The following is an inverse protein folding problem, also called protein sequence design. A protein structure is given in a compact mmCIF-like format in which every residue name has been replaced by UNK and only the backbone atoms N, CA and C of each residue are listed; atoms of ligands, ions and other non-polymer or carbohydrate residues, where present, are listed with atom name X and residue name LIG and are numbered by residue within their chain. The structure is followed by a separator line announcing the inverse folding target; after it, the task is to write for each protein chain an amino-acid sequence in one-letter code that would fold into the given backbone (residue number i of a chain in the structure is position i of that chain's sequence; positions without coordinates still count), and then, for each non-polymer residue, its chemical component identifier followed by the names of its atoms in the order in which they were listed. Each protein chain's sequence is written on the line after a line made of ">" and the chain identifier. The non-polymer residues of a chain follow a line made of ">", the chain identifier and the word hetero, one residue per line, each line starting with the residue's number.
data_IF_110209035016
#
_entry.id   IF_110209035016
#
_cell.length_a   1.000
_cell.length_b   1.000
_cell.length_c   1.000
_cell.angle_alpha   90.00
_cell.angle_beta   90.00
_cell.angle_gamma   90.00
#
_symmetry.space_group_name_H-M   'P 1'
#
loop_
_entity.id
_entity.type
_entity.pdbx_description
1 polymer ?
#
# COMPACT_ATOMS: atom_id res chain seq x y z
N UNK A 1 19.15 8.62 4.92
CA UNK A 1 19.39 7.05 4.76
C UNK A 1 21.00 6.61 5.13
N UNK A 2 21.30 7.22 6.39
CA UNK A 2 22.64 6.40 6.80
C UNK A 2 22.09 5.39 7.73
N UNK A 3 22.79 3.91 7.42
CA UNK A 3 23.26 2.51 8.27
C UNK A 3 21.64 1.89 7.29
N UNK A 4 21.64 2.32 6.84
CA UNK A 4 20.16 1.27 6.02
C UNK A 4 21.38 -0.25 4.99
N UNK A 5 20.68 -1.43 5.42
CA UNK A 5 21.44 -2.79 4.23
C UNK A 5 19.74 -3.08 4.00
N UNK A 6 19.85 -3.41 2.24
CA UNK A 6 19.57 -4.19 1.47
C UNK A 6 19.44 -5.91 1.98
N UNK A 7 18.65 -6.72 2.21
CA UNK A 7 19.19 -8.31 2.43
C UNK A 7 18.22 -8.76 1.07
N UNK A 8 19.50 -9.55 0.70
CA UNK A 8 18.56 -10.74 -0.20
C UNK A 8 17.31 -11.09 0.11
N UNK A 9 15.94 -10.46 -0.74
CA UNK A 9 14.96 -11.07 -0.78
C UNK A 9 14.95 -12.52 -1.12
N UNK A 10 14.35 -13.10 -0.70
CA UNK A 10 14.01 -14.69 -1.12
C UNK A 10 12.62 -14.31 -2.52
N UNK A 11 13.14 -15.16 -3.91
CA UNK A 11 12.16 -14.86 -5.29
C UNK A 11 10.75 -15.16 -4.90
N UNK A 12 10.63 -15.79 -3.98
CA UNK A 12 9.21 -15.98 -4.14
C UNK A 12 8.51 -15.35 -2.63
N UNK A 13 8.86 -14.10 -2.16
CA UNK A 13 8.12 -13.71 -1.02
C UNK A 13 7.08 -12.47 -1.73
N UNK A 14 6.33 -11.67 -0.49
CA UNK A 14 5.34 -10.67 -1.45
C UNK A 14 5.78 -9.23 -1.03
N UNK A 15 6.83 -9.03 -1.21
CA UNK A 15 7.68 -7.78 -0.85
C UNK A 15 8.87 -7.56 -1.90
N UNK A 16 9.42 -6.46 -2.37
CA UNK A 16 10.32 -6.42 -3.15
C UNK A 16 11.71 -6.51 -2.25
N UNK A 17 11.53 -5.63 -0.96
CA UNK A 17 12.98 -5.30 -0.65
C UNK A 17 12.63 -5.82 0.90
N UNK A 18 13.74 -6.39 1.72
CA UNK A 18 14.01 -6.57 3.37
C UNK A 18 14.87 -5.71 3.18
N UNK A 19 14.65 -4.76 4.29
CA UNK A 19 15.47 -3.43 4.56
C UNK A 19 15.86 -3.51 6.20
N UNK A 20 17.54 -3.60 6.57
CA UNK A 20 18.16 -3.67 7.78
C UNK A 20 18.70 -2.29 8.16
N UNK A 21 18.02 -1.52 9.32
CA UNK A 21 18.85 -0.66 9.82
C UNK A 21 19.58 -0.63 11.41
N UNK A 22 19.94 -1.75 11.73
CA UNK A 22 20.23 -2.76 12.92
C UNK A 22 19.39 -2.72 14.27
N UNK A 23 17.77 -2.11 13.80
CA UNK A 23 17.02 -1.91 14.76
C UNK A 23 15.98 -3.08 14.59
N UNK A 24 16.18 -3.70 13.44
CA UNK A 24 14.95 -4.82 12.89
C UNK A 24 14.68 -4.51 11.68
N UNK A 25 14.82 -5.88 11.15
CA UNK A 25 14.04 -5.66 9.47
C UNK A 25 12.77 -5.53 9.18
N UNK A 26 12.40 -4.75 7.99
CA UNK A 26 11.30 -4.11 7.73
C UNK A 26 11.39 -4.59 5.94
N UNK A 27 10.23 -5.44 5.87
CA UNK A 27 10.03 -6.03 4.32
C UNK A 27 8.90 -4.85 3.96
N UNK A 28 9.41 -4.90 2.45
CA UNK A 28 8.76 -3.49 1.85
C UNK A 28 8.41 -4.26 0.43
N UNK A 29 7.31 -3.47 0.42
CA UNK A 29 6.18 -3.76 -1.37
C UNK A 29 6.09 -2.44 -2.23
N UNK A 30 6.99 -2.30 -3.16
CA UNK A 30 7.13 -1.17 -4.25
C UNK A 30 5.74 -1.53 -4.96
N UNK A 31 5.16 -0.51 -5.02
CA UNK A 31 3.65 -0.71 -6.54
C UNK A 31 4.24 0.90 -6.81
N UNK A 32 3.67 0.87 -8.58
CA UNK A 32 3.44 1.74 -9.19
C UNK A 32 2.19 2.75 -8.74
N UNK A 33 1.85 3.97 -8.48
CA UNK A 33 0.87 4.35 -8.65
C UNK A 33 -0.08 4.34 -10.41
N UNK A 34 -1.41 4.18 -10.19
CA UNK A 34 -1.70 3.98 -11.34
C UNK A 34 -2.11 5.22 -12.13
N UNK A 35 -2.01 4.31 -13.37
CA UNK A 35 -2.60 5.52 -14.29
C UNK A 35 -3.30 4.93 -15.21
N UNK A 36 -4.60 5.32 -15.97
CA UNK A 36 -5.62 5.53 -16.78
C UNK A 36 -5.07 6.56 -18.26
N UNK A 37 -5.19 5.92 -19.55
CA UNK A 37 -4.64 6.75 -20.91
C UNK A 37 -3.78 7.69 -20.62
N UNK A 38 -2.71 7.04 -20.09
CA UNK A 38 -1.66 7.60 -19.88
C UNK A 38 -1.33 8.92 -18.87
N UNK A 39 -2.78 9.25 -18.02
CA UNK A 39 -2.71 10.05 -16.70
C UNK A 39 -2.89 9.49 -15.73
N UNK A 40 -2.39 10.35 -14.51
CA UNK A 40 -2.60 10.00 -12.96
C UNK A 40 -4.00 9.42 -12.79
N UNK A 41 -4.27 8.11 -12.01
CA UNK A 41 -5.53 7.94 -12.23
C UNK A 41 -5.97 8.31 -10.55
N UNK A 42 -7.34 8.87 -10.04
CA UNK A 42 -7.43 9.13 -8.60
C UNK A 42 -8.35 7.99 -8.67
N UNK A 43 -8.59 7.53 -6.78
CA UNK A 43 -9.04 6.95 -6.13
C UNK A 43 -10.46 6.66 -6.02
N UNK A 44 -11.01 7.65 -6.55
CA UNK A 44 -12.48 8.08 -7.71
C UNK A 44 -12.51 6.79 -8.55
N UNK A 45 -11.59 7.28 -9.48
CA UNK A 45 -12.16 6.43 -10.84
C UNK A 45 -11.59 5.41 -10.63
N UNK A 46 -11.34 4.51 -9.59
CA UNK A 46 -10.95 3.22 -9.27
C UNK A 46 -12.14 2.32 -8.25
N UNK A 47 -12.81 3.28 -7.37
CA UNK A 47 -13.96 2.97 -7.04
C UNK A 47 -14.66 4.47 -6.48
N UNK A 48 -16.44 4.35 -6.90
CA UNK A 48 -17.04 5.56 -6.71
C UNK A 48 -17.07 5.76 -5.34
N UNK A 49 -16.56 4.56 -4.14
CA UNK A 49 -16.91 5.61 -3.18
C UNK A 49 -15.59 5.59 -2.42
N UNK A 50 -14.47 6.17 -3.33
CA UNK A 50 -13.67 6.38 -2.59
C UNK A 50 -13.22 7.72 -2.38
N UNK A 51 -12.24 8.80 -2.04
CA UNK A 51 -12.35 10.13 -1.84
C UNK A 51 -11.73 10.93 -3.44
N UNK A 52 -11.98 11.85 -3.77
CA UNK A 52 -12.15 12.47 -5.27
C UNK A 52 -10.28 13.09 -4.83
N UNK A 53 -10.09 13.37 -4.15
CA UNK A 53 -8.50 14.47 -3.58
C UNK A 53 -7.75 13.51 -2.83
N UNK A 54 -7.70 12.18 -3.73
CA UNK A 54 -6.61 11.12 -3.68
C UNK A 54 -6.30 10.39 -5.11
N UNK A 55 -4.95 9.84 -4.93
CA UNK A 55 -4.51 9.26 -6.05
C UNK A 55 -5.13 7.40 -5.85
N UNK A 56 -4.37 6.59 -6.67
CA UNK A 56 -4.76 5.14 -6.80
C UNK A 56 -3.91 4.59 -6.78
N UNK A 57 -3.40 3.42 -6.01
CA UNK A 57 -2.11 2.29 -6.10
C UNK A 57 -3.31 1.01 -6.62
N UNK A 58 -2.75 -0.04 -7.42
CA UNK A 58 -3.67 -1.30 -7.38
C UNK A 58 -2.52 -2.27 -6.61
N UNK A 59 -2.90 -2.35 -5.67
CA UNK A 59 -2.03 -3.82 -4.70
C UNK A 59 -2.99 -5.13 -4.96
N UNK A 60 -2.56 -5.87 -6.13
CA UNK A 60 -2.03 -7.03 -6.42
C UNK A 60 -0.68 -8.03 -6.70
N UNK A 61 -0.66 -9.08 -6.63
CA UNK A 61 0.53 -9.85 -6.83
C UNK A 61 0.87 -10.16 -8.26
N UNK A 62 -0.58 -10.63 -9.29
CA UNK A 62 -0.05 -10.20 -10.48
C UNK A 62 -1.28 -9.45 -11.48
N UNK A 63 -1.01 -9.46 -12.67
CA UNK A 63 -2.17 -9.33 -13.42
C UNK A 63 -2.63 -10.22 -14.58
N UNK A 64 -3.50 -11.23 -14.41
CA UNK A 64 -3.70 -12.04 -15.06
C UNK A 64 -3.61 -13.67 -14.74
N UNK A 65 -3.49 -13.83 -13.38
CA UNK A 65 -3.16 -15.64 -12.64
C UNK A 65 -4.79 -15.70 -12.48
N UNK A 66 -5.71 -16.66 -13.02
CA UNK A 66 -6.63 -17.19 -12.27
C UNK A 66 -6.65 -18.32 -11.19
N UNK A 67 -7.03 -18.37 -10.25
CA UNK A 67 -7.05 -19.36 -9.45
C UNK A 67 -7.79 -20.35 -9.81
N UNK A 68 -7.70 -21.37 -8.94
CA UNK A 68 -8.61 -22.66 -9.29
C UNK A 68 -9.78 -22.67 -9.50
N UNK A 69 -10.38 -21.91 -8.77
CA UNK A 69 -11.89 -20.87 -8.99
C UNK A 69 -12.03 -19.94 -9.57
N UNK A 70 -11.13 -19.96 -11.05
CA UNK A 70 -11.32 -18.40 -11.33
C UNK A 70 -11.69 -17.04 -10.89
N UNK A 71 -11.30 -17.15 -9.36
CA UNK A 71 -10.87 -15.99 -9.09
C UNK A 71 -9.81 -15.19 -9.46
N UNK A 72 -10.01 -13.81 -9.98
CA UNK A 72 -8.86 -13.22 -10.95
C UNK A 72 -8.04 -12.39 -9.69
N UNK A 73 -8.07 -12.57 -8.82
CA UNK A 73 -7.08 -11.78 -8.18
C UNK A 73 -6.07 -12.48 -6.88
N UNK A 74 -5.07 -12.87 -6.99
CA UNK A 74 -4.49 -13.41 -5.63
C UNK A 74 -4.18 -11.28 -4.60
N UNK A 75 -4.97 -11.33 -3.86
CA UNK A 75 -4.43 -10.26 -3.20
C UNK A 75 -3.62 -10.82 -2.51
N UNK A 76 -2.73 -9.34 -1.58
CA UNK A 76 -2.02 -9.45 -0.89
C UNK A 76 -2.51 -9.42 0.63
N UNK A 77 -2.05 -10.69 1.99
CA UNK A 77 -2.78 -10.61 3.40
C UNK A 77 -2.26 -8.95 4.12
N UNK A 78 -2.25 -9.53 5.01
CA UNK A 78 -1.71 -8.81 5.62
C UNK A 78 -1.19 -9.44 6.87
N UNK A 79 0.34 -8.60 6.89
CA UNK A 79 1.53 -9.08 7.59
C UNK A 79 2.80 -10.06 6.55
N UNK A 80 1.58 -9.96 5.44
CA UNK A 80 3.10 -10.07 3.81
C UNK A 80 3.84 -9.09 3.60
N UNK A 81 4.01 -7.94 4.37
CA UNK A 81 5.05 -6.80 4.02
C UNK A 81 4.26 -5.70 5.34
N UNK A 82 5.53 -4.94 5.49
CA UNK A 82 5.32 -4.47 6.94
C UNK A 82 5.23 -2.38 6.10
N UNK A 83 5.92 -2.06 4.86
CA UNK A 83 5.45 -0.85 4.32
C UNK A 83 4.73 -1.42 3.08
N UNK A 84 4.06 -0.75 2.69
CA UNK A 84 3.87 -0.47 0.87
C UNK A 84 4.52 0.99 0.62
N UNK A 85 5.18 0.75 -0.19
CA UNK A 85 5.84 2.15 -1.40
C UNK A 85 5.25 2.53 -2.33
N UNK A 86 4.84 3.68 -2.55
CA UNK A 86 4.21 3.84 -4.12
C UNK A 86 4.66 4.76 -4.87
N UNK A 87 5.61 4.24 -5.91
CA UNK A 87 6.05 5.38 -6.77
C UNK A 87 4.95 6.24 -7.27
N UNK A 88 5.24 7.67 -7.27
CA UNK A 88 4.19 8.46 -7.62
C UNK A 88 4.72 9.09 -8.76
N UNK A 89 5.58 8.63 -9.73
CA UNK A 89 5.59 9.38 -11.21
C UNK A 89 4.73 9.35 -12.04
N UNK A 90 3.77 8.89 -12.26
CA UNK A 90 2.98 9.29 -12.82
C UNK A 90 2.30 10.66 -12.58
N UNK A 91 1.77 11.36 -11.05
CA UNK A 91 1.61 11.94 -10.48
C UNK A 91 2.57 13.10 -10.70
N UNK A 92 3.65 13.27 -10.38
CA UNK A 92 4.81 14.03 -10.23
C UNK A 92 5.63 13.99 -11.39
N UNK A 93 5.67 13.32 -12.49
CA UNK A 93 6.91 13.08 -13.62
C UNK A 93 8.16 12.91 -13.24
N UNK A 94 8.36 12.40 -11.82
CA UNK A 94 9.79 12.09 -11.27
C UNK A 94 9.23 10.40 -10.53
N UNK A 95 10.64 9.74 -11.23
CA UNK A 95 10.73 8.25 -10.34
C UNK A 95 11.17 7.95 -8.79
N UNK A 96 11.53 9.33 -8.35
CA UNK A 96 12.36 9.63 -6.76
C UNK A 96 11.38 10.31 -6.17
N UNK A 97 9.92 10.25 -6.16
CA UNK A 97 8.60 10.47 -5.32
C UNK A 97 7.94 9.20 -4.86
N UNK A 98 7.95 9.27 -3.81
CA UNK A 98 7.50 8.24 -3.25
C UNK A 98 6.49 8.54 -2.29
N UNK A 99 5.20 8.03 -1.84
CA UNK A 99 3.96 7.86 -0.95
C UNK A 99 4.52 6.31 0.26
N UNK A 100 4.71 6.36 0.90
CA UNK A 100 4.80 4.93 1.86
C UNK A 100 3.58 4.87 2.89
N UNK A 101 3.32 4.17 3.40
CA UNK A 101 2.36 3.38 4.44
C UNK A 101 2.68 2.35 5.12
N UNK A 102 1.97 1.80 6.08
CA UNK A 102 2.33 0.90 7.46
C UNK A 102 1.45 -0.06 6.65
N UNK A 103 1.37 -1.12 6.35
CA UNK A 103 0.76 -2.00 5.52
C UNK A 103 -0.46 -2.70 6.11
N UNK A 104 -0.49 -2.84 8.05
CA UNK A 104 -1.67 -3.15 8.91
C UNK A 104 -2.72 -1.47 8.72
N UNK A 105 -2.10 -0.44 8.21
CA UNK A 105 -2.95 0.58 8.15
C UNK A 105 -4.05 0.74 6.46
N UNK A 106 -3.45 -0.30 5.89
CA UNK A 106 -4.22 -0.11 4.34
C UNK A 106 -5.54 -0.81 4.74
N UNK A 107 -6.54 -0.46 3.53
CA UNK A 107 -7.62 -1.06 3.93
C UNK A 107 -7.95 -2.25 3.38
N UNK A 108 -8.51 -3.17 4.23
CA UNK A 108 -9.18 -4.47 3.98
C UNK A 108 -10.14 -4.51 2.81
N UNK A 109 -10.03 -5.77 2.01
CA UNK A 109 -11.10 -6.12 1.31
C UNK A 109 -12.29 -6.26 1.68
N UNK A 110 -13.43 -5.98 1.04
CA UNK A 110 -14.69 -5.74 2.14
C UNK A 110 -15.24 -7.36 1.99
N UNK A 111 -15.06 -8.14 1.19
CA UNK A 111 -15.21 -9.63 1.35
C UNK A 111 -14.21 -10.89 2.05
N UNK A 112 -12.96 -10.31 2.22
CA UNK A 112 -11.74 -10.87 3.29
C UNK A 112 -11.27 -9.75 3.60
N UNK A 113 -11.75 -9.68 5.11
CA UNK A 113 -11.03 -8.76 5.72
C UNK A 113 -9.36 -9.21 6.14
N UNK A 114 -9.07 -10.41 5.83
CA UNK A 114 -7.60 -11.05 6.18
C UNK A 114 -7.07 -10.18 4.81
N UNK A 115 -7.53 -9.66 3.51
CA UNK A 115 -6.82 -9.75 2.68
C UNK A 115 -6.96 -8.23 2.62
N UNK A 116 -5.40 -7.26 2.00
CA UNK A 116 -5.88 -6.02 1.82
C UNK A 116 -6.07 -5.78 0.43
N UNK A 117 -7.21 -5.07 0.59
CA UNK A 117 -8.42 -3.87 -0.81
C UNK A 117 -7.23 -4.34 -1.80
N UNK A 118 -7.99 -4.59 -3.46
CA UNK A 118 -7.05 -4.44 -4.71
C UNK A 118 -6.44 -2.49 -4.80
N UNK A 119 -7.61 -1.85 -4.16
CA UNK A 119 -7.41 -0.58 -4.67
C UNK A 119 -7.38 0.12 -3.48
N UNK A 120 -6.29 1.20 -3.47
CA UNK A 120 -5.59 1.50 -2.01
C UNK A 120 -5.56 3.20 -2.40
N UNK A 121 -6.23 4.55 -1.81
CA UNK A 121 -6.86 5.20 -2.01
C UNK A 121 -4.66 6.08 -1.57
N UNK A 122 -4.22 6.75 -2.70
CA UNK A 122 -2.87 6.96 -2.01
C UNK A 122 -3.53 8.85 -2.13
N UNK A 123 -2.88 9.69 -0.31
CA UNK A 123 -2.24 11.08 -0.45
C UNK A 123 -1.86 11.59 -1.14
N UNK A 124 -2.42 12.62 -1.80
CA UNK A 124 -2.02 13.19 -2.49
C UNK A 124 -0.96 13.93 -2.10
N UNK A 125 -0.33 14.59 -0.85
CA UNK A 125 0.19 15.13 0.30
C UNK A 125 0.53 14.31 1.62
N UNK A 126 1.61 14.34 2.03
CA UNK A 126 1.56 13.65 3.05
C UNK A 126 0.71 14.37 4.46
N UNK A 127 0.56 13.26 5.50
CA UNK A 127 -0.04 13.29 6.61
C UNK A 127 -0.53 12.49 7.65
N UNK A 128 -1.41 11.99 7.76
CA UNK A 128 -1.56 10.79 9.16
C UNK A 128 -1.05 9.46 8.81
N UNK A 129 -1.40 8.80 7.60
CA UNK A 129 -1.72 7.64 7.03
C UNK A 129 -0.87 7.31 6.39
N UNK A 130 0.05 8.54 5.37
CA UNK A 130 0.59 8.47 4.29
C UNK A 130 1.10 9.36 4.77
N UNK A 131 3.01 8.68 4.06
CA UNK A 131 4.60 9.91 4.69
C UNK A 131 5.38 10.00 3.00
N UNK A 132 5.62 11.08 2.85
CA UNK A 132 6.68 11.00 1.61
C UNK A 132 8.30 10.59 2.26
N UNK A 133 8.29 10.27 3.54
CA UNK A 133 9.46 10.39 4.76
C UNK A 133 9.10 8.89 4.60
N UNK A 134 10.13 7.79 4.25
CA UNK A 134 10.51 6.20 4.90
C UNK A 134 10.43 5.76 6.25
N UNK A 135 11.59 6.99 6.81
CA UNK A 135 12.06 6.67 7.97
C UNK A 135 11.38 6.91 8.91
N UNK A 136 10.29 7.81 8.56
CA UNK A 136 9.11 8.42 9.49
C UNK A 136 8.35 7.48 9.24
N UNK A 137 7.97 6.59 8.10
CA UNK A 137 6.61 5.51 7.73
C UNK A 137 7.31 4.29 9.11
N UNK A 138 8.85 3.99 8.92
CA UNK A 138 9.14 2.85 9.60
C UNK A 138 9.26 3.14 11.53
N UNK A 139 9.27 4.24 11.47
CA UNK A 139 9.16 5.22 13.16
C UNK A 139 7.51 5.05 13.53
N UNK A 140 6.43 5.23 12.36
CA UNK A 140 5.27 4.63 12.70
C UNK A 140 4.68 3.00 12.66
N UNK A 141 5.44 2.38 11.90
CA UNK A 141 5.51 0.96 12.68
C UNK A 141 5.89 0.17 13.54
N UNK A 142 6.79 0.78 14.20
CA UNK A 142 7.57 0.20 15.40
C UNK A 142 6.91 0.91 16.61
N UNK A 143 6.29 1.93 16.48
CA UNK A 143 5.81 2.39 17.37
C UNK A 143 4.46 1.90 18.13
N UNK A 144 3.96 0.82 16.53
CA UNK A 144 2.71 0.07 16.88
C UNK A 144 1.59 1.25 16.98
N UNK A 145 1.60 2.58 16.79
CA UNK A 145 0.57 3.08 15.96
C UNK A 145 -0.48 2.79 15.50
N UNK A 146 -1.85 2.61 16.01
CA UNK A 146 -2.92 1.81 15.71
C UNK A 146 -3.51 3.08 14.68
N UNK A 147 -3.02 3.45 13.60
CA UNK A 147 -4.38 4.18 12.83
C UNK A 147 -4.78 3.44 11.59
N UNK A 148 -6.19 3.80 11.33
CA UNK A 148 -7.11 2.97 10.32
C UNK A 148 -7.05 4.03 9.29
N UNK A 149 -7.11 3.52 7.85
CA UNK A 149 -7.27 4.45 6.93
C UNK A 149 -9.32 4.42 6.86
N UNK A 150 -9.60 5.13 7.50
CA UNK A 150 -10.74 5.47 7.65
C UNK A 150 -11.67 5.74 6.48
N UNK A 151 -11.18 6.34 5.37
CA UNK A 151 -11.81 7.03 4.24
C UNK A 151 -12.37 6.53 3.29
N UNK A 152 -13.46 5.49 3.74
CA UNK A 152 -14.63 5.77 3.69
C UNK A 152 -15.42 4.35 4.26
N UNK A 153 -16.04 5.40 5.11
CA UNK A 153 -16.88 3.92 6.35
C UNK A 153 -17.84 3.38 5.23
N UNK A 154 -17.78 2.02 5.41
CA UNK A 154 -19.45 1.52 5.11
C UNK A 154 -19.97 2.04 6.26
N UNK A 155 -21.05 2.03 6.53
CA UNK A 155 -22.16 2.92 7.70
C UNK A 155 -21.22 2.11 8.95
N UNK A 156 -21.62 3.21 9.90
CA UNK A 156 -21.66 2.45 11.40
C UNK A 156 -22.78 1.61 11.54
N UNK A 157 -22.32 0.43 11.94
CA UNK A 157 -23.37 -0.76 12.35
C UNK A 157 -22.62 -2.19 11.47
N UNK A 158 -21.73 -2.40 12.05
CA UNK A 158 -21.26 -4.07 11.96
C UNK A 158 -19.95 -4.01 13.66
N UNK A 159 -20.49 -3.57 14.25
CA UNK A 159 -19.97 -4.12 16.11
C UNK A 159 -21.46 -4.35 16.47
N UNK A 160 -22.19 -5.06 16.35
CA UNK A 160 -22.72 -6.05 17.85
C UNK A 160 -22.66 -7.44 16.92
#
# INVERSE_FOLDING_TARGET
>A
MEHWSSLIAPSDKAYDYLLDDGKGQVSVQVKLQRSKEFQPMTARQANRKFPEDMWVVETQKTRGGKGADDSDTRPYRFGEFDILAVAMQPSTGDWSKFMYCVSAWLRPDAKDRACINKFQPVAMTPGDIWTDDFEECVRRLRTKEAKFNSVVCDPPGLFD
#
